data_IF_161349561609
#
_entry.id   IF_161349561609
#
_cell.length_a   1.000
_cell.length_b   1.000
_cell.length_c   1.000
_cell.angle_alpha   90.00
_cell.angle_beta   90.00
_cell.angle_gamma   90.00
#
_symmetry.space_group_name_H-M   'P 1'
#
loop_
_entity.id
_entity.type
_entity.pdbx_description
1 polymer ?
#
# COMPACT_ATOMS: atom_id res chain seq x y z
N UNK A 1 7.24 -74.02 37.10
CA UNK A 1 7.90 -73.74 37.98
C UNK A 1 8.14 -72.00 38.19
N UNK A 2 7.09 -71.38 39.07
CA UNK A 2 7.46 -70.69 40.08
C UNK A 2 8.92 -69.51 40.13
N UNK A 3 7.98 -68.64 39.98
CA UNK A 3 8.53 -67.57 41.17
C UNK A 3 7.56 -65.96 40.99
N UNK A 4 7.01 -65.61 41.81
CA UNK A 4 6.48 -64.24 42.02
C UNK A 4 7.33 -63.93 42.62
N UNK A 5 7.70 -62.33 42.28
CA UNK A 5 8.18 -61.57 43.60
C UNK A 5 7.19 -60.10 42.89
N UNK A 6 6.88 -59.70 44.64
CA UNK A 6 5.55 -58.49 44.29
C UNK A 6 6.34 -57.27 44.61
N UNK A 7 6.02 -55.94 45.04
CA UNK A 7 6.18 -54.43 45.19
C UNK A 7 6.25 -53.77 44.10
N UNK A 8 5.96 -52.25 43.83
CA UNK A 8 5.25 -51.61 45.14
C UNK A 8 3.89 -50.76 45.28
N UNK A 9 3.74 -49.94 45.77
CA UNK A 9 2.76 -49.44 46.11
C UNK A 9 3.59 -47.22 44.91
N UNK A 10 2.18 -46.94 44.33
CA UNK A 10 2.51 -45.57 43.75
C UNK A 10 0.95 -45.21 43.19
N UNK A 11 0.59 -43.87 44.44
CA UNK A 11 -0.74 -44.03 43.99
C UNK A 11 -0.73 -42.76 42.95
N UNK A 12 -1.56 -42.53 42.17
CA UNK A 12 -2.05 -41.45 41.18
C UNK A 12 -2.11 -40.13 41.45
N UNK A 13 -1.12 -39.14 41.02
CA UNK A 13 -0.90 -38.31 41.66
C UNK A 13 -2.18 -37.42 40.43
N UNK A 14 -3.52 -37.01 41.35
CA UNK A 14 -4.51 -36.30 40.51
C UNK A 14 -4.05 -35.07 40.12
N UNK A 15 -3.47 -34.49 39.42
CA UNK A 15 -2.70 -33.03 38.39
C UNK A 15 -4.45 -32.68 38.22
N UNK A 16 -4.74 -32.19 38.83
CA UNK A 16 -6.00 -30.89 39.27
C UNK A 16 -5.43 -30.20 37.53
N UNK A 17 -5.97 -30.19 36.73
CA UNK A 17 -5.45 -29.25 35.15
C UNK A 17 -6.54 -28.11 35.60
N UNK A 18 -6.26 -26.96 36.30
CA UNK A 18 -6.73 -25.86 36.28
C UNK A 18 -7.44 -25.30 34.77
N UNK A 19 -8.54 -24.88 34.73
CA UNK A 19 -9.43 -24.04 33.87
C UNK A 19 -8.97 -23.06 33.28
N UNK A 20 -8.49 -23.48 31.85
CA UNK A 20 -8.17 -22.79 30.55
C UNK A 20 -9.51 -22.02 30.16
N UNK A 21 -10.35 -21.52 30.87
CA UNK A 21 -11.82 -20.67 30.41
C UNK A 21 -11.69 -19.11 30.87
N UNK A 22 -10.34 -18.76 31.00
CA UNK A 22 -10.25 -17.33 31.12
C UNK A 22 -9.63 -16.70 30.22
N UNK A 23 -8.91 -17.15 28.79
CA UNK A 23 -7.87 -16.68 28.15
C UNK A 23 -9.24 -16.62 26.42
N UNK A 24 -10.12 -17.08 26.60
CA UNK A 24 -10.49 -17.06 25.28
C UNK A 24 -11.70 -16.18 25.06
N UNK A 25 -12.03 -15.14 26.23
CA UNK A 25 -13.13 -14.08 26.16
C UNK A 25 -12.21 -12.53 25.46
N UNK A 26 -10.82 -12.40 26.36
CA UNK A 26 -9.68 -11.97 25.99
C UNK A 26 -9.76 -11.34 24.67
N UNK A 27 -9.36 -12.69 24.15
CA UNK A 27 -8.90 -12.45 22.58
C UNK A 27 -10.06 -12.36 21.83
N UNK A 28 -11.43 -12.07 21.82
CA UNK A 28 -12.48 -12.19 20.34
C UNK A 28 -12.83 -10.71 20.92
N UNK A 29 -12.80 -10.07 21.83
CA UNK A 29 -12.39 -8.58 21.75
C UNK A 29 -11.61 -7.81 21.54
N UNK A 30 -10.40 -8.59 21.37
CA UNK A 30 -8.84 -7.61 21.15
C UNK A 30 -9.31 -7.93 19.41
N UNK A 31 -9.85 -9.12 18.58
CA UNK A 31 -9.69 -8.90 17.37
C UNK A 31 -10.93 -8.24 16.76
N UNK A 32 -12.17 -8.26 17.06
CA UNK A 32 -13.03 -7.45 16.86
C UNK A 32 -12.86 -5.64 16.88
N UNK A 33 -11.68 -5.39 17.74
CA UNK A 33 -11.24 -3.72 18.07
C UNK A 33 -10.75 -3.41 17.07
N UNK A 34 -10.10 -4.61 16.18
CA UNK A 34 -8.19 -4.41 15.72
C UNK A 34 -9.33 -4.28 13.88
N UNK A 35 -10.46 -5.17 13.94
CA UNK A 35 -10.83 -5.30 12.59
C UNK A 35 -11.86 -4.00 12.70
N UNK A 36 -12.38 -3.60 13.51
CA UNK A 36 -13.74 -2.28 13.78
C UNK A 36 -12.60 -0.96 13.45
N UNK A 37 -11.73 -0.66 13.64
CA UNK A 37 -10.32 0.23 13.60
C UNK A 37 -10.21 0.24 12.48
N UNK A 38 -10.13 -1.04 11.60
CA UNK A 38 -9.51 -0.80 9.90
C UNK A 38 -10.64 -0.11 9.38
N UNK A 39 -12.35 -0.01 9.60
CA UNK A 39 -13.31 0.77 8.65
C UNK A 39 -13.37 2.14 9.38
N UNK A 40 -12.83 2.65 10.41
CA UNK A 40 -13.26 3.90 11.09
C UNK A 40 -12.21 5.02 10.51
N UNK A 41 -10.71 4.15 10.27
CA UNK A 41 -9.57 4.38 9.79
C UNK A 41 -9.79 5.68 8.64
N UNK A 42 -10.59 5.07 7.28
CA UNK A 42 -10.63 5.76 6.14
C UNK A 42 -11.40 7.12 6.30
N UNK A 43 -12.11 7.56 7.37
CA UNK A 43 -13.68 8.66 8.44
C UNK A 43 -13.02 9.38 8.92
N UNK A 44 -11.93 9.14 10.20
CA UNK A 44 -11.64 9.90 10.45
C UNK A 44 -10.12 10.85 9.69
N UNK A 45 -9.83 9.81 8.74
CA UNK A 45 -8.56 10.71 7.71
C UNK A 45 -9.33 11.85 6.86
N UNK A 46 -10.65 11.55 6.13
CA UNK A 46 -11.28 12.54 5.54
C UNK A 46 -12.23 13.37 6.25
N UNK A 47 -12.12 13.00 7.50
CA UNK A 47 -12.77 14.34 8.04
C UNK A 47 -11.87 15.38 8.65
N UNK A 48 -10.63 14.67 9.37
CA UNK A 48 -9.64 15.71 9.46
C UNK A 48 -8.91 16.34 8.34
N UNK A 49 -8.73 15.94 7.16
CA UNK A 49 -8.66 16.68 5.95
C UNK A 49 -9.25 17.85 5.63
N UNK A 50 -10.60 17.25 5.76
CA UNK A 50 -11.82 18.51 5.59
C UNK A 50 -11.90 19.30 6.48
N UNK A 51 -11.44 19.38 7.31
CA UNK A 51 -10.84 20.80 8.72
C UNK A 51 -9.51 21.27 8.71
N UNK A 52 -8.99 20.49 7.75
CA UNK A 52 -7.50 21.44 8.23
C UNK A 52 -7.32 22.67 7.97
N UNK A 53 -7.17 23.94 9.27
CA UNK A 53 -6.81 24.95 8.88
C UNK A 53 -6.36 25.72 8.07
N UNK A 54 -4.88 24.73 7.82
CA UNK A 54 -4.11 25.20 6.81
C UNK A 54 -3.81 24.87 5.19
N UNK A 55 -5.38 24.47 5.06
CA UNK A 55 -6.33 24.39 3.87
C UNK A 55 -6.05 25.73 2.85
N UNK A 56 -4.93 26.18 1.75
CA UNK A 56 -4.77 27.07 1.71
C UNK A 56 -6.33 27.44 0.50
N UNK A 57 -7.60 28.06 1.00
CA UNK A 57 -8.71 28.88 0.29
C UNK A 57 -8.22 29.55 -0.63
N UNK A 58 -7.05 29.27 -1.01
CA UNK A 58 -6.94 30.06 -2.28
C UNK A 58 -6.95 29.41 -3.23
N UNK A 59 -8.75 29.53 -4.13
CA UNK A 59 -8.94 29.02 -5.05
C UNK A 59 -7.57 29.18 -6.28
N UNK A 60 -7.52 28.52 -7.23
CA UNK A 60 -5.85 28.57 -8.34
C UNK A 60 -6.50 29.21 -9.27
N UNK A 61 -6.23 30.20 -10.11
CA UNK A 61 -6.60 31.48 -10.65
C UNK A 61 -6.40 30.30 -12.31
N UNK A 62 -7.38 30.83 -13.44
CA UNK A 62 -7.45 30.04 -14.35
C UNK A 62 -6.11 30.04 -14.94
N UNK A 63 -5.12 30.93 -14.71
CA UNK A 63 -3.94 30.77 -15.54
C UNK A 63 -3.04 30.04 -14.66
N UNK A 64 -3.04 29.86 -13.33
CA UNK A 64 -2.41 28.73 -12.73
C UNK A 64 -2.42 27.09 -13.02
N UNK A 65 -4.07 27.25 -13.17
CA UNK A 65 -4.91 25.88 -13.41
C UNK A 65 -4.34 25.56 -14.97
N UNK A 66 -4.15 26.50 -15.48
CA UNK A 66 -3.07 26.21 -17.12
C UNK A 66 -1.85 26.00 -17.54
N UNK A 67 -1.40 26.71 -16.69
CA UNK A 67 0.33 26.35 -16.18
C UNK A 67 0.29 25.17 -15.56
N UNK A 68 0.10 24.50 -14.74
CA UNK A 68 -0.06 23.89 -13.74
C UNK A 68 -0.24 22.14 -14.49
N UNK A 69 -1.07 22.50 -15.33
CA UNK A 69 -1.73 21.35 -16.55
C UNK A 69 -0.74 21.20 -17.75
N UNK A 70 -0.27 22.72 -18.05
CA UNK A 70 0.64 22.36 -18.99
C UNK A 70 2.17 21.75 -19.06
N UNK A 71 2.36 21.93 -17.29
CA UNK A 71 3.46 20.99 -17.03
C UNK A 71 3.18 19.41 -16.58
N UNK A 72 2.01 19.19 -16.22
CA UNK A 72 1.58 17.80 -16.24
C UNK A 72 1.35 17.07 -17.68
N UNK A 73 0.97 17.73 -18.59
CA UNK A 73 1.11 17.57 -20.25
C UNK A 73 2.71 16.91 -20.50
N UNK A 74 3.62 18.15 -19.91
CA UNK A 74 4.95 17.58 -20.63
C UNK A 74 5.34 16.59 -19.64
N UNK A 75 5.29 16.56 -18.45
CA UNK A 75 5.75 15.38 -17.17
C UNK A 75 4.94 14.05 -18.59
N UNK A 76 3.78 14.02 -18.66
CA UNK A 76 3.38 12.75 -19.43
C UNK A 76 4.16 12.41 -20.54
N UNK A 77 4.21 13.61 -21.75
CA UNK A 77 5.06 12.92 -22.90
C UNK A 77 6.24 12.88 -21.96
N UNK A 78 6.87 13.07 -21.53
CA UNK A 78 8.37 12.63 -21.19
C UNK A 78 8.09 11.49 -20.91
N UNK A 79 7.28 10.80 -20.12
CA UNK A 79 7.34 9.16 -20.44
C UNK A 79 6.93 8.40 -21.44
N UNK A 80 6.23 8.94 -22.56
CA UNK A 80 5.48 8.32 -23.74
C UNK A 80 7.18 7.92 -24.51
N UNK A 81 8.01 9.22 -24.35
CA UNK A 81 9.12 8.88 -25.11
C UNK A 81 10.43 7.82 -24.22
N UNK A 82 10.40 8.12 -23.44
CA UNK A 82 11.34 7.27 -21.79
C UNK A 82 11.20 6.09 -21.35
N UNK A 83 9.92 5.46 -21.33
CA UNK A 83 9.98 3.97 -21.07
C UNK A 83 10.24 3.26 -22.35
N UNK A 84 10.81 1.80 -21.83
CA UNK A 84 11.69 1.28 -22.27
C UNK A 84 10.83 0.46 -23.05
N UNK A 85 10.83 0.15 -24.34
CA UNK A 85 9.74 -0.23 -24.99
C UNK A 85 9.96 -2.28 -24.73
N UNK A 86 10.90 -2.65 -24.58
CA UNK A 86 11.13 -4.08 -24.12
C UNK A 86 10.61 -5.22 -22.98
N UNK A 87 11.03 -3.71 -21.84
CA UNK A 87 10.73 -4.02 -20.68
C UNK A 87 9.59 -3.46 -20.13
N UNK A 88 9.36 -2.56 -20.64
CA UNK A 88 7.77 -1.39 -20.23
C UNK A 88 8.23 -0.74 -19.22
N UNK A 89 9.31 -0.48 -18.48
CA UNK A 89 9.72 0.13 -17.25
C UNK A 89 10.56 1.61 -17.35
N UNK A 90 10.06 2.66 -17.42
CA UNK A 90 10.69 3.68 -17.04
C UNK A 90 12.36 3.72 -16.89
N UNK A 91 12.97 4.69 -17.62
CA UNK A 91 14.84 4.71 -17.52
C UNK A 91 14.55 5.27 -16.42
N UNK A 92 15.81 5.42 -15.76
CA UNK A 92 16.25 6.18 -14.44
C UNK A 92 17.22 7.18 -15.10
N UNK A 93 18.43 6.72 -16.43
CA UNK A 93 19.39 8.14 -16.52
C UNK A 93 18.93 7.98 -18.10
N UNK A 94 19.34 9.23 -18.86
CA UNK A 94 18.81 9.53 -19.75
C UNK A 94 20.61 10.30 -20.36
N UNK A 95 21.09 9.86 -21.15
CA UNK A 95 22.70 10.74 -21.06
C UNK A 95 21.80 11.59 -22.27
N UNK A 96 22.84 12.21 -22.89
CA UNK A 96 22.84 13.59 -24.20
C UNK A 96 22.74 12.43 -25.74
N UNK A 97 22.04 12.68 -26.11
CA UNK A 97 21.17 12.81 -27.66
C UNK A 97 20.66 11.11 -27.13
N UNK A 98 21.08 9.93 -27.87
CA UNK A 98 20.28 8.50 -27.48
C UNK A 98 20.64 7.78 -26.61
N UNK A 99 21.66 7.92 -25.86
CA UNK A 99 22.23 7.20 -24.68
C UNK A 99 21.21 7.43 -23.35
N UNK A 100 20.93 6.05 -22.96
CA UNK A 100 19.71 5.80 -22.09
C UNK A 100 20.74 4.27 -21.27
N UNK A 101 20.42 5.02 -20.18
CA UNK A 101 20.24 3.44 -18.76
C UNK A 101 19.85 2.63 -19.77
N UNK A 102 20.11 1.26 -18.67
CA UNK A 102 19.79 -0.15 -18.98
C UNK A 102 18.92 -0.81 -17.68
N UNK A 103 18.69 -0.08 -17.35
CA UNK A 103 18.19 -0.01 -15.52
C UNK A 103 17.08 0.85 -15.38
N UNK A 104 16.19 0.25 -14.01
CA UNK A 104 15.40 1.26 -13.58
C UNK A 104 15.43 1.18 -12.03
N UNK A 105 15.05 2.00 -11.16
CA UNK A 105 15.03 2.28 -10.02
C UNK A 105 13.57 1.71 -9.29
N UNK A 106 13.31 1.41 -8.09
CA UNK A 106 11.64 0.59 -7.75
C UNK A 106 11.17 2.44 -7.54
N UNK A 107 11.99 3.38 -6.99
CA UNK A 107 11.77 5.00 -6.85
C UNK A 107 10.94 5.26 -8.15
N UNK A 108 12.00 5.67 -9.09
CA UNK A 108 11.26 5.81 -10.57
C UNK A 108 9.84 5.09 -11.51
N UNK A 109 9.88 3.80 -10.83
CA UNK A 109 9.02 2.94 -11.12
C UNK A 109 7.29 3.76 -10.07
N UNK A 110 7.41 3.99 -9.21
CA UNK A 110 6.70 4.15 -8.13
C UNK A 110 6.12 5.76 -8.69
N UNK A 111 6.94 6.45 -9.61
CA UNK A 111 6.45 8.09 -9.77
C UNK A 111 6.23 7.86 -11.45
N UNK A 112 6.19 7.18 -11.94
CA UNK A 112 6.10 6.39 -13.40
C UNK A 112 4.22 6.13 -13.08
N UNK A 113 4.17 5.14 -12.40
CA UNK A 113 2.59 4.83 -11.91
C UNK A 113 1.77 5.64 -11.40
N UNK A 114 1.82 6.57 -10.55
CA UNK A 114 1.65 7.67 -9.90
C UNK A 114 1.42 8.85 -11.38
N UNK A 115 2.06 8.75 -12.08
CA UNK A 115 2.11 9.62 -13.16
C UNK A 115 1.11 9.42 -14.08
N UNK A 116 1.17 7.67 -14.43
CA UNK A 116 -0.17 7.21 -15.12
C UNK A 116 -1.40 8.22 -14.29
N UNK A 117 -1.36 7.30 -13.23
CA UNK A 117 -2.73 7.74 -12.46
C UNK A 117 -3.27 9.42 -12.86
N UNK A 118 -2.05 10.18 -12.52
CA UNK A 118 -2.72 11.21 -12.57
C UNK A 118 -2.66 12.44 -13.91
N UNK A 119 -2.19 11.80 -15.14
CA UNK A 119 -2.66 11.66 -16.72
C UNK A 119 -3.94 11.14 -16.69
N UNK A 120 -4.76 10.04 -16.14
CA UNK A 120 -6.13 9.51 -16.44
C UNK A 120 -6.69 10.48 -15.31
N UNK A 121 -6.57 11.35 -14.54
CA UNK A 121 -7.59 11.81 -13.77
C UNK A 121 -7.56 13.00 -14.12
N UNK A 122 -6.51 13.80 -14.65
CA UNK A 122 -5.92 14.91 -15.24
C UNK A 122 -6.96 14.97 -16.85
N UNK A 123 -7.41 13.70 -17.34
CA UNK A 123 -7.77 13.73 -18.51
C UNK A 123 -6.98 14.02 -19.74
N UNK A 124 -5.36 13.78 -19.80
CA UNK A 124 -3.84 13.90 -20.48
C UNK A 124 -4.25 12.77 -20.86
N UNK A 125 -4.68 11.11 -21.12
CA UNK A 125 -5.03 10.30 -21.19
C UNK A 125 -6.66 9.73 -20.97
N UNK A 126 -6.97 8.91 -21.81
CA UNK A 126 -7.97 8.52 -21.82
C UNK A 126 -7.82 6.85 -21.08
N UNK A 127 -9.12 6.79 -19.97
CA UNK A 127 -9.02 5.81 -18.88
C UNK A 127 -8.62 3.97 -19.68
N UNK A 128 -9.06 3.91 -20.98
CA UNK A 128 -8.85 2.38 -21.30
C UNK A 128 -7.03 2.98 -21.42
N UNK A 129 -6.28 3.69 -22.19
CA UNK A 129 -4.92 3.95 -22.45
C UNK A 129 -4.58 3.66 -20.97
N UNK A 130 -4.66 4.21 -19.87
CA UNK A 130 -4.03 4.20 -18.91
C UNK A 130 -4.15 2.61 -18.11
N UNK A 131 -5.09 2.14 -18.48
CA UNK A 131 -5.43 0.79 -18.14
C UNK A 131 -4.40 0.10 -19.09
N UNK A 132 -4.27 0.04 -20.05
CA UNK A 132 -2.86 -0.71 -20.88
C UNK A 132 -1.83 -0.13 -20.37
N UNK A 133 -1.44 0.07 -19.33
CA UNK A 133 0.13 0.96 -19.15
C UNK A 133 0.41 0.46 -17.50
N UNK A 134 -0.38 -0.24 -16.64
CA UNK A 134 -0.61 -1.29 -15.21
C UNK A 134 -0.77 -2.03 -15.71
#
# INVERSE_FOLDING_TARGET
MKHQQNETHGAPSTRTRRRRFGTALVAALGAGALLAAGLVQPQIARATAAQDPLRPTTTLSAAQRATLLGIAKDTWKFFEKTVDPNTHLPLDNLGPGETKGTYTSAANIGVYLQSVVAANDLKIISRPEARSLI
#
